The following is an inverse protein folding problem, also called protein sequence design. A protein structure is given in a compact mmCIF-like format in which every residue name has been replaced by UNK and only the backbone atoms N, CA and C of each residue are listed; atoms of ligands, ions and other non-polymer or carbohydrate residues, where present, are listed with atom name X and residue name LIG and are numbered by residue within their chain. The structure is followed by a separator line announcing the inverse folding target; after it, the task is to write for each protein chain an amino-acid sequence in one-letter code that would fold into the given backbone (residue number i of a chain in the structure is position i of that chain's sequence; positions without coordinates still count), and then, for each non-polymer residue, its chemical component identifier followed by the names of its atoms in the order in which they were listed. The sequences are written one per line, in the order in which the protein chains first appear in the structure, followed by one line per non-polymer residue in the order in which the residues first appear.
data_IF_456759906569
#
_entry.id   IF_456759906569
#
_cell.length_a   1.000
_cell.length_b   1.000
_cell.length_c   1.000
_cell.angle_alpha   90.00
_cell.angle_beta   90.00
_cell.angle_gamma   90.00
#
_symmetry.space_group_name_H-M   'P 1'
#
loop_
_entity.id
_entity.type
_entity.pdbx_description
1 polymer ?
#
# COMPACT_ATOMS: atom_id res chain seq x y z
N UNK A 1 2.04 -61.22 -6.02
CA UNK A 1 3.16 -60.42 -4.90
C UNK A 1 4.05 -59.26 -5.52
N UNK A 2 5.02 -58.82 -4.58
CA UNK A 2 5.82 -57.72 -4.86
C UNK A 2 6.15 -57.55 -6.36
N UNK A 3 7.10 -56.42 -7.13
CA UNK A 3 7.13 -55.17 -6.51
C UNK A 3 6.63 -54.03 -7.50
N UNK A 4 7.78 -52.76 -7.37
CA UNK A 4 8.15 -52.40 -6.60
C UNK A 4 7.41 -50.62 -6.47
N UNK A 5 8.30 -49.74 -5.82
CA UNK A 5 7.99 -48.01 -5.83
C UNK A 5 9.26 -47.85 -6.01
N UNK A 6 9.00 -46.75 -6.84
CA UNK A 6 10.11 -45.85 -7.08
C UNK A 6 9.83 -44.10 -6.87
N UNK A 7 10.05 -44.32 -5.93
CA UNK A 7 11.14 -42.88 -5.20
C UNK A 7 12.36 -42.45 -5.35
N UNK A 8 12.47 -41.32 -6.18
CA UNK A 8 13.68 -40.91 -6.49
C UNK A 8 13.41 -38.78 -5.62
N UNK A 9 13.53 -38.93 -4.60
CA UNK A 9 13.90 -37.70 -4.11
C UNK A 9 14.89 -37.28 -3.35
N UNK A 10 15.46 -36.36 -4.46
CA UNK A 10 17.02 -35.79 -4.31
C UNK A 10 16.66 -34.80 -3.36
N UNK A 11 17.44 -34.77 -1.93
CA UNK A 11 17.02 -33.47 -1.09
C UNK A 11 18.76 -32.88 -1.69
N UNK A 12 18.70 -32.18 -1.90
CA UNK A 12 19.72 -31.23 -1.99
C UNK A 12 19.63 -29.80 -1.17
N UNK A 13 20.40 -29.90 0.29
CA UNK A 13 20.17 -29.41 1.64
C UNK A 13 21.54 -28.21 1.55
N UNK A 14 21.38 -27.09 0.60
CA UNK A 14 22.07 -25.77 0.46
C UNK A 14 22.00 -24.99 1.49
N UNK A 15 22.98 -25.25 2.53
CA UNK A 15 23.49 -24.06 3.66
C UNK A 15 23.94 -22.65 3.03
N UNK A 16 22.79 -22.09 3.35
CA UNK A 16 23.48 -20.55 3.07
C UNK A 16 23.74 -19.48 4.54
N UNK A 17 25.28 -19.56 4.46
CA UNK A 17 25.61 -18.91 5.73
C UNK A 17 25.85 -17.09 5.36
N UNK A 18 25.09 -16.42 5.90
CA UNK A 18 25.01 -14.81 5.68
C UNK A 18 26.03 -14.49 7.11
N UNK A 19 27.20 -14.05 6.89
CA UNK A 19 27.80 -13.27 7.99
C UNK A 19 27.10 -11.86 8.63
N UNK A 20 26.80 -11.55 9.29
CA UNK A 20 26.63 -9.96 9.52
C UNK A 20 27.49 -9.23 10.35
N UNK A 21 28.12 -8.58 9.12
CA UNK A 21 28.56 -7.45 10.03
C UNK A 21 27.97 -5.96 10.35
N UNK A 22 27.87 -5.80 11.38
CA UNK A 22 26.98 -4.72 11.89
C UNK A 22 27.78 -3.50 12.20
N UNK A 23 28.71 -2.80 11.65
CA UNK A 23 29.14 -1.38 11.81
C UNK A 23 28.10 -0.61 12.65
N UNK A 24 28.01 0.03 14.02
CA UNK A 24 27.35 0.85 14.19
C UNK A 24 28.01 2.61 14.40
N UNK A 25 27.82 2.95 13.54
CA UNK A 25 28.32 4.30 13.83
C UNK A 25 27.71 5.58 14.86
N UNK A 26 28.53 5.67 15.56
CA UNK A 26 28.52 6.51 16.64
C UNK A 26 28.45 8.31 15.95
N UNK A 27 27.99 8.72 16.51
CA UNK A 27 27.42 10.60 16.64
C UNK A 27 27.37 11.11 17.37
N UNK A 28 27.61 11.33 18.33
CA UNK A 28 27.47 12.51 19.34
C UNK A 28 27.49 14.06 18.90
N UNK A 29 26.59 15.00 19.00
CA UNK A 29 26.01 16.01 18.74
C UNK A 29 26.70 16.76 19.56
N UNK A 30 27.49 17.57 19.99
CA UNK A 30 28.06 18.47 20.78
C UNK A 30 27.79 19.65 21.41
N UNK A 31 27.36 19.53 22.45
CA UNK A 31 26.93 21.22 23.34
C UNK A 31 26.92 22.15 22.47
N UNK A 32 26.06 23.37 22.15
CA UNK A 32 26.97 25.10 22.46
C UNK A 32 25.64 25.75 23.18
N UNK A 33 25.54 26.06 24.06
CA UNK A 33 24.55 26.43 24.98
C UNK A 33 25.26 28.33 24.26
N UNK A 34 23.99 29.27 25.07
CA UNK A 34 24.36 30.91 25.51
C UNK A 34 24.62 31.98 23.76
N UNK A 35 24.16 32.70 23.78
CA UNK A 35 23.52 33.84 25.24
C UNK A 35 21.85 34.77 24.77
N UNK A 36 21.64 35.04 25.73
CA UNK A 36 20.53 36.15 25.63
C UNK A 36 20.57 37.66 24.82
N UNK A 37 19.99 38.32 24.77
CA UNK A 37 18.40 38.76 25.39
C UNK A 37 18.67 39.95 25.38
N UNK A 38 17.26 40.70 24.55
CA UNK A 38 16.80 42.54 24.73
C UNK A 38 15.36 42.46 24.70
N UNK A 39 14.53 43.65 25.58
CA UNK A 39 13.08 44.01 25.33
C UNK A 39 13.81 45.21 25.14
N UNK A 40 11.93 46.26 24.81
CA UNK A 40 10.73 46.52 24.51
C UNK A 40 10.10 47.40 23.71
N UNK A 41 9.21 47.27 23.31
CA UNK A 41 7.89 47.99 23.07
C UNK A 41 7.38 48.94 23.16
N UNK A 42 6.49 49.84 22.28
CA UNK A 42 5.24 48.91 21.75
C UNK A 42 4.77 50.31 20.31
N UNK A 43 3.37 49.97 20.32
CA UNK A 43 2.70 50.97 19.12
C UNK A 43 3.08 51.54 17.90
N UNK A 44 1.95 51.80 17.08
CA UNK A 44 0.76 51.49 16.89
C UNK A 44 0.75 51.36 15.07
N UNK A 45 -0.82 51.30 15.21
CA UNK A 45 -1.40 51.36 13.43
C UNK A 45 -1.82 50.31 12.75
N UNK A 46 -2.53 49.23 12.69
CA UNK A 46 -3.73 48.70 12.51
C UNK A 46 -3.56 48.64 10.77
N UNK A 47 -3.21 47.61 10.05
CA UNK A 47 -3.87 46.95 8.66
C UNK A 47 -4.66 45.87 8.80
N UNK A 48 -5.91 45.85 8.08
CA UNK A 48 -7.18 44.88 8.41
C UNK A 48 -6.72 43.95 7.13
N UNK A 49 -5.82 42.70 7.08
CA UNK A 49 -5.82 41.00 6.43
C UNK A 49 -5.57 40.26 7.24
N UNK A 50 -7.15 39.79 6.86
CA UNK A 50 -7.22 38.68 7.65
C UNK A 50 -7.22 36.60 7.08
N UNK A 51 -5.82 37.02 6.62
CA UNK A 51 -5.18 35.78 6.03
C UNK A 51 -3.99 35.06 6.53
N UNK A 52 -3.41 33.68 6.38
CA UNK A 52 -2.01 33.85 6.52
C UNK A 52 -1.35 33.60 7.92
N UNK A 53 -2.23 33.41 8.83
CA UNK A 53 -1.54 32.99 10.31
C UNK A 53 -1.74 31.24 10.51
N UNK A 54 -2.50 30.44 9.55
CA UNK A 54 -2.85 28.99 9.81
C UNK A 54 -1.37 28.28 8.51
N UNK A 55 -0.22 28.55 9.04
CA UNK A 55 0.70 28.37 8.03
C UNK A 55 2.00 27.57 8.78
N UNK A 56 2.03 28.36 10.06
CA UNK A 56 3.57 27.71 10.81
C UNK A 56 3.33 26.92 12.27
N UNK A 57 2.37 26.59 11.87
CA UNK A 57 1.88 25.41 13.21
C UNK A 57 1.06 24.28 12.68
N UNK A 58 1.42 23.47 11.38
CA UNK A 58 0.38 22.65 10.87
C UNK A 58 1.87 21.36 10.27
N UNK A 59 2.38 22.03 9.99
CA UNK A 59 3.80 21.20 8.86
C UNK A 59 3.99 19.37 9.60
N UNK A 60 4.43 19.50 11.01
CA UNK A 60 4.69 18.44 11.85
C UNK A 60 3.70 17.51 11.66
N UNK A 61 2.20 18.31 12.09
CA UNK A 61 1.39 17.16 12.19
C UNK A 61 0.39 16.40 11.18
N UNK A 62 1.10 17.21 10.09
CA UNK A 62 0.28 15.94 9.13
C UNK A 62 1.28 15.16 8.32
N UNK A 63 2.42 15.67 7.95
CA UNK A 63 3.36 14.43 8.51
C UNK A 63 3.35 13.18 8.97
N UNK A 64 3.22 13.36 9.85
CA UNK A 64 3.13 12.31 11.37
C UNK A 64 2.04 11.43 11.04
N UNK A 65 0.82 11.94 10.80
CA UNK A 65 -0.18 11.37 10.03
C UNK A 65 -0.08 10.64 8.84
N UNK A 66 0.55 11.20 7.76
CA UNK A 66 0.53 10.87 6.70
C UNK A 66 1.33 9.38 6.80
N UNK A 67 2.40 9.71 7.31
CA UNK A 67 3.41 8.39 7.73
C UNK A 67 2.59 7.31 8.59
N UNK A 68 2.01 7.52 9.65
CA UNK A 68 1.16 6.89 10.09
C UNK A 68 0.52 6.24 9.51
N UNK A 69 -0.43 6.93 8.24
CA UNK A 69 -1.25 6.29 8.44
C UNK A 69 -1.34 5.37 7.22
N UNK A 70 0.10 5.89 6.30
CA UNK A 70 0.51 4.85 5.27
C UNK A 70 0.94 3.69 5.82
N UNK A 71 1.72 3.93 7.01
CA UNK A 71 2.32 2.39 8.09
C UNK A 71 0.84 1.49 8.45
N UNK A 72 0.09 2.12 8.73
CA UNK A 72 -1.39 1.47 8.95
C UNK A 72 -1.95 0.82 7.98
N UNK A 73 -2.18 1.42 6.95
CA UNK A 73 -2.89 0.92 5.66
C UNK A 73 -1.73 -0.10 4.78
N UNK A 74 -0.85 -0.37 4.77
CA UNK A 74 -0.12 -1.13 4.49
C UNK A 74 -0.09 -2.57 5.44
N UNK A 75 0.41 -1.79 6.53
CA UNK A 75 0.48 -3.47 7.85
C UNK A 75 -1.07 -4.35 7.63
N UNK A 76 -2.48 -3.44 7.45
CA UNK A 76 -3.73 -4.01 7.50
C UNK A 76 -3.71 -4.59 6.08
N UNK A 77 -2.93 -4.46 5.16
CA UNK A 77 -3.36 -4.61 3.67
C UNK A 77 -2.22 -5.36 2.61
N UNK A 78 -0.94 -5.87 3.07
CA UNK A 78 0.09 -6.21 2.34
C UNK A 78 0.12 -7.41 1.90
N UNK A 79 -0.45 -8.90 2.96
CA UNK A 79 -0.87 -10.22 2.61
C UNK A 79 -1.89 -9.73 1.58
N UNK A 80 -3.08 -9.04 1.83
CA UNK A 80 -4.22 -9.11 0.67
C UNK A 80 -3.83 -8.72 -0.76
N UNK A 81 -3.05 -7.31 -1.23
CA UNK A 81 -2.36 -6.96 -2.08
C UNK A 81 -1.39 -7.82 -2.52
N UNK A 82 -0.78 -8.70 -1.94
CA UNK A 82 0.10 -9.53 -2.15
C UNK A 82 -0.57 -10.94 -2.81
N UNK A 83 -1.43 -11.62 -2.28
CA UNK A 83 -2.57 -12.85 -2.47
C UNK A 83 -3.48 -12.29 -3.54
N UNK A 84 -4.02 -10.82 -3.99
CA UNK A 84 -4.35 -10.10 -5.12
C UNK A 84 -4.04 -10.21 -6.05
N UNK A 85 -2.03 -9.96 -6.41
CA UNK A 85 -1.34 -10.05 -7.32
C UNK A 85 -1.07 -11.59 -7.68
N UNK A 86 -1.22 -12.47 -7.27
CA UNK A 86 -1.16 -14.20 -7.53
C UNK A 86 -2.50 -14.48 -7.91
N UNK A 87 -3.50 -14.22 -6.90
CA UNK A 87 -5.15 -14.62 -8.22
C UNK A 87 -5.02 -13.80 -9.52
N UNK A 88 -4.65 -12.44 -9.90
CA UNK A 88 -4.67 -12.00 -10.62
C UNK A 88 -3.95 -13.11 -12.06
N UNK A 89 -2.93 -13.21 -11.57
CA UNK A 89 -2.24 -14.10 -12.33
C UNK A 89 -2.55 -15.64 -12.66
N UNK A 90 -3.16 -16.19 -11.20
CA UNK A 90 -3.78 -17.64 -11.13
C UNK A 90 -4.94 -17.58 -12.35
N UNK A 91 -5.82 -16.59 -11.83
CA UNK A 91 -6.96 -16.18 -12.87
C UNK A 91 -6.42 -16.01 -14.50
N UNK A 92 -5.83 -15.53 -14.68
CA UNK A 92 -5.37 -14.90 -16.01
C UNK A 92 -5.05 -16.18 -16.95
N UNK A 93 -3.79 -17.04 -16.17
CA UNK A 93 -3.75 -18.53 -16.65
C UNK A 93 -4.53 -19.91 -16.64
N UNK A 94 -5.53 -19.31 -15.87
CA UNK A 94 -6.63 -19.97 -15.92
C UNK A 94 -7.78 -19.96 -17.41
N UNK A 95 -7.91 -19.18 -17.46
CA UNK A 95 -8.18 -18.73 -18.85
C UNK A 95 -7.47 -18.81 -19.79
N UNK A 96 -6.43 -18.63 -20.08
CA UNK A 96 -5.24 -19.21 -21.29
C UNK A 96 -5.50 -20.57 -21.52
N UNK A 97 -5.54 -21.55 -20.28
CA UNK A 97 -4.99 -22.69 -19.84
C UNK A 97 -6.48 -23.58 -20.30
N UNK A 98 -7.80 -22.69 -20.52
CA UNK A 98 -9.39 -22.99 -20.87
C UNK A 98 -9.83 -23.66 -19.48
N UNK A 99 -9.46 -24.12 -18.54
CA UNK A 99 -9.24 -24.55 -17.40
C UNK A 99 -9.88 -24.76 -16.52
N UNK A 100 -11.54 -25.16 -16.78
CA UNK A 100 -12.70 -24.97 -15.99
C UNK A 100 -12.25 -24.80 -13.97
N UNK A 101 -11.87 -26.05 -14.26
CA UNK A 101 -11.60 -26.32 -12.64
C UNK A 101 -11.04 -25.29 -11.85
N UNK A 102 -9.44 -25.06 -12.71
CA UNK A 102 -8.73 -23.98 -12.04
C UNK A 102 -9.37 -22.63 -12.15
N UNK A 103 -10.05 -22.31 -13.15
CA UNK A 103 -11.01 -21.44 -13.19
C UNK A 103 -11.85 -20.99 -11.95
N UNK A 104 -12.48 -22.22 -11.87
CA UNK A 104 -13.73 -22.00 -10.31
C UNK A 104 -12.76 -22.28 -8.95
N UNK A 105 -11.48 -22.43 -8.84
CA UNK A 105 -10.88 -22.58 -7.99
C UNK A 105 -10.05 -20.97 -7.94
N UNK A 106 -9.36 -20.68 -8.59
CA UNK A 106 -8.89 -19.16 -8.61
C UNK A 106 -9.88 -18.10 -8.58
N UNK A 107 -11.37 -18.16 -8.91
CA UNK A 107 -12.18 -17.24 -9.39
C UNK A 107 -13.08 -17.37 -7.90
N UNK A 108 -12.61 -18.43 -6.66
CA UNK A 108 -12.94 -18.17 -5.04
C UNK A 108 -11.78 -18.16 -4.53
N UNK A 109 -10.71 -18.28 -4.60
CA UNK A 109 -9.82 -17.31 -4.17
C UNK A 109 -9.50 -16.22 -4.42
N UNK A 110 -10.13 -15.60 -5.91
CA UNK A 110 -10.15 -13.86 -5.90
C UNK A 110 -11.60 -13.29 -5.09
N UNK A 111 -12.30 -14.35 -5.19
CA UNK A 111 -13.42 -13.40 -3.94
C UNK A 111 -13.76 -13.53 -2.59
N UNK A 112 -12.87 -14.20 -2.13
CA UNK A 112 -12.60 -13.77 -0.98
C UNK A 112 -11.52 -13.15 -0.12
N UNK A 113 -10.35 -13.00 -1.23
CA UNK A 113 -9.24 -11.94 -1.12
C UNK A 113 -10.05 -10.68 -1.76
N UNK A 114 -10.88 -10.58 -2.52
CA UNK A 114 -10.84 -8.91 -2.71
C UNK A 114 -12.36 -8.39 -1.23
N UNK A 115 -12.93 -9.39 -0.91
CA UNK A 115 -13.84 -9.33 0.23
C UNK A 115 -13.37 -8.90 1.73
N UNK A 116 -12.23 -10.16 1.92
CA UNK A 116 -11.17 -9.36 3.12
C UNK A 116 -10.70 -8.28 3.10
N UNK A 117 -10.56 -7.79 1.98
CA UNK A 117 -9.33 -6.42 1.28
C UNK A 117 -10.36 -5.20 1.86
N UNK A 118 -11.57 -5.40 1.32
CA UNK A 118 -12.76 -4.42 1.20
C UNK A 118 -13.15 -4.32 3.28
N UNK A 119 -12.70 -5.58 3.56
CA UNK A 119 -13.31 -5.43 5.23
C UNK A 119 -12.12 -4.63 6.12
N UNK A 120 -10.64 -5.03 5.52
CA UNK A 120 -9.79 -3.94 5.95
C UNK A 120 -9.83 -2.28 5.41
N UNK A 121 -10.28 -2.00 4.14
CA UNK A 121 -10.52 -0.77 3.83
C UNK A 121 -11.58 -0.19 3.92
N UNK A 122 -12.25 -1.12 5.17
CA UNK A 122 -13.34 -0.24 5.43
C UNK A 122 -13.23 -0.18 7.34
N UNK A 123 -12.06 -0.83 7.77
CA UNK A 123 -11.71 -0.76 9.17
C UNK A 123 -10.44 0.45 9.78
N UNK A 124 -10.17 0.88 8.31
CA UNK A 124 -8.96 1.81 8.54
C UNK A 124 -9.86 2.94 8.83
N UNK A 125 -9.82 3.79 10.03
CA UNK A 125 -9.74 4.97 10.33
C UNK A 125 -8.55 5.58 10.48
N UNK A 126 -8.30 6.53 9.21
CA UNK A 126 -7.68 7.46 8.97
C UNK A 126 -7.34 8.62 9.31
N UNK A 127 -6.58 9.69 9.50
CA UNK A 127 -6.43 11.36 9.33
C UNK A 127 -5.85 12.26 8.57
N UNK A 128 -5.17 11.44 7.42
CA UNK A 128 -4.22 12.03 6.51
C UNK A 128 -5.95 12.04 5.15
N UNK A 129 -6.16 13.38 4.59
CA UNK A 129 -6.74 13.06 3.99
C UNK A 129 -6.10 12.74 1.98
N UNK A 130 -4.68 12.37 2.06
CA UNK A 130 -4.21 11.80 1.28
C UNK A 130 -3.81 10.23 1.12
N UNK A 131 -4.12 9.82 2.38
CA UNK A 131 -3.96 8.33 2.65
C UNK A 131 -5.50 8.20 2.36
N UNK A 132 -6.38 8.73 2.98
CA UNK A 132 -7.88 8.32 2.43
C UNK A 132 -8.55 8.21 1.44
N UNK A 133 -7.91 9.48 0.51
CA UNK A 133 -8.39 9.08 -0.89
C UNK A 133 -7.59 8.43 -1.96
N UNK A 134 -6.71 7.74 -1.52
CA UNK A 134 -6.38 6.65 -2.06
C UNK A 134 -7.20 5.11 -1.16
N UNK A 135 -6.89 5.46 -0.08
CA UNK A 135 -8.19 3.92 0.80
C UNK A 135 -9.43 3.96 0.08
N UNK A 136 -9.85 4.84 -0.50
CA UNK A 136 -11.16 5.18 -1.05
C UNK A 136 -10.90 4.94 -2.56
N UNK A 137 -9.82 5.24 -3.73
CA UNK A 137 -9.65 4.71 -4.64
C UNK A 137 -9.52 3.23 -4.67
N UNK A 138 -9.28 2.60 -3.84
CA UNK A 138 -8.32 1.40 -3.64
C UNK A 138 -9.89 0.89 -3.37
N UNK A 139 -10.96 1.16 -2.56
CA UNK A 139 -11.92 0.74 -2.25
C UNK A 139 -13.20 0.53 -3.40
N UNK A 140 -13.02 1.58 -4.43
CA UNK A 140 -13.80 1.73 -5.50
C UNK A 140 -12.82 0.70 -6.87
N UNK A 141 -11.86 0.41 -6.61
CA UNK A 141 -11.28 -0.32 -7.21
C UNK A 141 -11.32 -2.23 -6.64
N UNK A 142 -11.81 -2.18 -5.87
CA UNK A 142 -11.79 -3.42 -4.97
C UNK A 142 -13.26 -3.82 -5.37
N UNK A 143 -14.16 -2.72 -5.19
CA UNK A 143 -15.40 -2.75 -5.61
C UNK A 143 -16.37 -3.48 -6.75
N UNK A 144 -15.40 -2.72 -8.01
CA UNK A 144 -15.21 -2.92 -9.56
C UNK A 144 -14.70 -4.34 -9.28
N UNK A 145 -14.01 -4.97 -9.27
CA UNK A 145 -13.68 -6.10 -9.03
C UNK A 145 -14.80 -7.12 -8.17
N UNK A 146 -15.05 -7.08 -7.04
CA UNK A 146 -16.41 -7.77 -6.98
C UNK A 146 -17.60 -7.46 -7.42
N UNK A 147 -17.89 -6.53 -8.30
CA UNK A 147 -18.89 -6.66 -9.80
C UNK A 147 -18.65 -7.59 -10.84
N UNK A 148 -17.50 -7.62 -10.68
CA UNK A 148 -17.31 -8.71 -12.14
C UNK A 148 -17.93 -10.13 -12.23
N UNK A 149 -18.86 -10.02 -13.59
CA UNK A 149 -19.65 -11.10 -13.61
C UNK A 149 -19.10 -12.64 -13.36
N UNK A 150 -17.48 -13.44 -13.25
CA UNK A 150 -16.88 -14.02 -12.68
C UNK A 150 -17.65 -14.75 -11.96
N UNK A 151 -16.99 -13.67 -10.67
CA UNK A 151 -17.16 -14.06 -9.23
C UNK A 151 -19.14 -14.77 -8.81
N UNK A 152 -19.71 -13.92 -10.03
CA UNK A 152 -21.14 -14.23 -9.78
C UNK A 152 -21.54 -15.19 -10.68
N UNK A 153 -20.72 -16.16 -10.83
CA UNK A 153 -20.75 -17.50 -11.50
C UNK A 153 -21.14 -17.14 -13.53
N UNK A 154 -20.87 -16.29 -14.13
CA UNK A 154 -20.96 -16.29 -15.12
C UNK A 154 -19.78 -16.84 -15.85
N UNK A 155 -19.87 -18.10 -16.35
CA UNK A 155 -19.42 -18.79 -17.11
C UNK A 155 -18.63 -18.57 -18.86
N UNK A 156 -19.61 -17.83 -19.21
CA UNK A 156 -19.36 -17.38 -20.77
C UNK A 156 -18.57 -16.31 -20.51
N UNK A 157 -16.95 -16.52 -20.75
CA UNK A 157 -16.01 -15.97 -20.73
C UNK A 157 -16.16 -14.50 -22.07
N UNK A 158 -16.98 -14.82 -23.02
CA UNK A 158 -17.25 -13.66 -24.50
C UNK A 158 -18.09 -12.43 -24.00
N UNK A 159 -18.40 -12.83 -22.09
CA UNK A 159 -19.25 -11.51 -21.94
C UNK A 159 -18.32 -10.99 -20.41
N UNK A 160 -17.04 -11.29 -20.71
CA UNK A 160 -16.22 -10.34 -19.27
C UNK A 160 -14.83 -9.53 -20.30
N UNK A 161 -15.66 -8.20 -20.22
CA UNK A 161 -14.06 -7.36 -20.25
C UNK A 161 -13.13 -6.92 -19.44
N UNK A 162 -12.26 -8.23 -20.01
CA UNK A 162 -10.93 -8.17 -19.09
C UNK A 162 -10.19 -7.26 -19.17
N UNK A 163 -10.42 -6.05 -20.18
CA UNK A 163 -9.59 -4.90 -20.06
C UNK A 163 -9.97 -4.31 -18.71
N UNK A 164 -11.40 -3.67 -18.93
CA UNK A 164 -11.61 -3.57 -17.21
C UNK A 164 -11.49 -4.42 -16.03
N UNK A 165 -11.19 -5.61 -15.97
CA UNK A 165 -10.24 -6.40 -15.18
C UNK A 165 -8.70 -5.80 -15.11
N UNK A 166 -7.96 -6.18 -15.78
CA UNK A 166 -6.72 -5.92 -15.96
C UNK A 166 -6.49 -4.12 -15.14
N UNK A 167 -7.59 -3.48 -15.88
CA UNK A 167 -7.58 -1.89 -15.29
C UNK A 167 -7.53 -1.46 -13.79
N UNK A 168 -8.53 -2.36 -13.10
CA UNK A 168 -8.93 -2.02 -11.51
C UNK A 168 -7.37 -2.87 -10.67
N UNK A 169 -7.01 -4.27 -11.20
CA UNK A 169 -5.78 -4.53 -11.02
C UNK A 169 -4.42 -3.52 -10.77
N UNK A 170 -4.29 -2.43 -12.16
CA UNK A 170 -3.65 -2.08 -12.30
C UNK A 170 -4.06 -0.64 -11.76
N UNK A 171 -5.18 -0.46 -11.57
CA UNK A 171 -5.78 1.04 -10.34
C UNK A 171 -4.96 0.48 -8.36
N UNK A 172 -5.03 -0.41 -8.57
CA UNK A 172 -4.75 -0.93 -7.09
C UNK A 172 -2.95 -0.81 -7.00
N UNK A 173 -2.38 -1.35 -7.52
CA UNK A 173 -0.91 -1.59 -8.19
C UNK A 173 -0.32 -0.19 -8.50
N UNK A 174 -0.96 0.89 -8.84
CA UNK A 174 -0.52 2.49 -9.02
C UNK A 174 -0.93 3.11 -8.00
N UNK A 175 -1.98 2.49 -6.81
CA UNK A 175 -2.43 3.23 -5.77
C UNK A 175 -1.78 2.97 -4.29
N UNK A 176 -0.95 1.38 -4.45
CA UNK A 176 0.39 1.39 -3.82
C UNK A 176 1.52 1.91 -4.00
N UNK A 177 1.93 2.48 -5.53
CA UNK A 177 3.11 3.32 -5.64
C UNK A 177 2.70 4.84 -5.12
N UNK A 178 1.51 5.46 -5.24
CA UNK A 178 1.31 6.41 -4.67
C UNK A 178 1.55 6.29 -3.14
N UNK A 179 1.57 5.54 -2.29
CA UNK A 179 1.68 5.25 -0.82
C UNK A 179 3.07 5.56 -0.81
N UNK A 180 3.89 4.36 -1.39
CA UNK A 180 5.32 4.71 -1.77
C UNK A 180 6.19 6.26 -1.67
N UNK A 181 4.81 6.71 -2.92
CA UNK A 181 6.15 8.11 -3.13
C UNK A 181 5.23 9.16 -2.13
N UNK A 182 4.07 9.04 -1.55
CA UNK A 182 3.71 10.24 -0.41
C UNK A 182 5.42 9.98 0.63
N UNK A 183 5.90 8.63 1.00
CA UNK A 183 6.95 8.49 2.21
C UNK A 183 7.80 9.34 2.01
N UNK A 184 8.47 9.06 0.42
CA UNK A 184 9.48 9.40 -0.45
C UNK A 184 9.47 10.67 -0.34
N UNK A 185 7.99 11.76 -0.99
CA UNK A 185 8.00 12.46 -1.97
C UNK A 185 7.75 14.38 -0.81
N UNK A 186 7.33 13.69 0.13
CA UNK A 186 7.28 14.64 1.29
C UNK A 186 8.29 15.34 1.68
N UNK A 187 10.00 14.54 1.72
CA UNK A 187 11.06 15.25 2.12
C UNK A 187 11.32 15.87 0.96
N UNK A 188 11.25 16.51 -0.40
CA UNK A 188 11.20 17.48 -1.25
C UNK A 188 10.63 18.90 -1.16
N UNK A 189 10.11 19.25 -0.06
CA UNK A 189 9.69 20.77 0.38
C UNK A 189 10.43 21.97 1.14
N UNK A 190 11.61 21.24 1.12
CA UNK A 190 12.83 22.12 2.14
C UNK A 190 14.25 22.16 1.62
N UNK A 191 14.16 22.72 0.32
CA UNK A 191 15.12 22.78 -0.66
C UNK A 191 15.16 23.72 -1.54
N UNK A 192 14.56 25.20 -1.73
CA UNK A 192 14.49 26.19 -2.13
C UNK A 192 14.41 27.54 -0.86
N UNK A 193 15.40 28.32 -0.05
CA UNK A 193 15.52 29.10 1.09
C UNK A 193 16.47 29.47 0.79
#
# INVERSE_FOLDING_TARGET
MMEKRSIKAILATSTLATALALVGCDQTPQDNQQAEQSITTPEDQQGHTSTVQQSQNLSRGNMLNIARDIAKLQIETDDYITLLKQSQSNLEQAIQDKNAQKLQSTTGELNQQLHNLHDALLSLNLKSDEVDQIRQSLLAANQQLLNMPLLHGQTDLSKIDFAKIEKQFNTIQMDMVKLATLVLGNNKADSNA
#
